data_IF_897198655646
#
_entry.id   IF_897198655646
#
_cell.length_a   1.000
_cell.length_b   1.000
_cell.length_c   1.000
_cell.angle_alpha   90.00
_cell.angle_beta   90.00
_cell.angle_gamma   90.00
#
_symmetry.space_group_name_H-M   'P 1'
#
loop_
_entity.id
_entity.type
_entity.pdbx_description
1 polymer ?
#
# COMPACT_ATOMS: atom_id res chain seq x y z
N UNK A 1 18.25 -3.23 -3.77
CA UNK A 1 17.75 -4.31 -3.82
C UNK A 1 17.63 -5.54 -3.31
N UNK A 2 18.48 -6.21 -2.50
CA UNK A 2 18.83 -7.15 -1.81
C UNK A 2 18.05 -7.06 -0.63
N UNK A 3 17.92 -6.18 0.16
CA UNK A 3 16.94 -6.02 1.40
C UNK A 3 15.46 -6.60 1.04
N UNK A 4 15.33 -6.14 -0.41
CA UNK A 4 13.45 -6.10 -0.51
C UNK A 4 13.33 -7.82 -0.53
N UNK A 5 14.04 -8.25 -1.20
CA UNK A 5 14.21 -9.70 -1.55
C UNK A 5 14.08 -10.56 -0.24
N UNK A 6 14.80 -10.12 0.36
CA UNK A 6 15.04 -10.84 1.71
C UNK A 6 14.01 -10.37 2.76
N UNK A 7 12.98 -9.50 2.96
CA UNK A 7 12.04 -9.41 3.52
C UNK A 7 10.71 -9.77 3.23
N UNK A 8 10.57 -10.02 1.61
CA UNK A 8 9.66 -11.07 0.68
C UNK A 8 9.93 -12.33 1.72
N UNK A 9 11.32 -13.07 1.08
CA UNK A 9 11.17 -14.26 1.13
C UNK A 9 10.97 -14.81 2.99
N UNK A 10 11.47 -13.73 3.86
CA UNK A 10 11.51 -13.80 5.50
C UNK A 10 9.81 -14.00 5.46
N UNK A 11 9.25 -13.17 5.38
CA UNK A 11 8.01 -13.20 5.48
C UNK A 11 7.37 -14.08 4.76
N UNK A 12 7.46 -14.57 3.84
CA UNK A 12 7.25 -16.05 3.53
C UNK A 12 7.18 -17.06 3.83
N UNK A 13 8.23 -17.39 4.84
CA UNK A 13 8.75 -18.44 5.40
C UNK A 13 7.92 -17.95 6.77
N UNK A 14 7.63 -17.39 7.23
CA UNK A 14 7.21 -16.78 8.25
C UNK A 14 5.50 -17.25 8.15
N UNK A 15 4.82 -16.46 7.12
CA UNK A 15 3.44 -16.81 7.09
C UNK A 15 2.77 -16.72 5.85
N UNK A 16 3.03 -18.08 4.82
CA UNK A 16 2.63 -17.36 3.13
C UNK A 16 1.20 -17.20 2.87
N UNK A 17 0.25 -17.47 3.96
CA UNK A 17 -1.27 -17.23 4.35
C UNK A 17 -1.66 -15.53 4.11
N UNK A 18 -0.35 -14.72 4.72
CA UNK A 18 -0.25 -13.46 4.70
C UNK A 18 -0.33 -12.74 3.56
N UNK A 19 1.33 -12.87 2.48
CA UNK A 19 1.45 -12.79 1.68
C UNK A 19 0.35 -13.05 0.28
N UNK A 20 -0.12 -14.32 0.64
CA UNK A 20 -1.06 -15.16 -0.54
C UNK A 20 -2.65 -13.78 -0.30
N UNK A 21 -2.94 -13.47 0.75
CA UNK A 21 -3.90 -12.64 1.02
C UNK A 21 -3.61 -11.66 0.47
N UNK A 22 -2.82 -10.59 0.62
CA UNK A 22 -2.45 -9.48 0.46
C UNK A 22 -2.36 -9.72 -1.23
N UNK A 23 -1.46 -10.47 -1.65
CA UNK A 23 -1.76 -10.75 -3.33
C UNK A 23 -3.03 -10.76 -3.87
N UNK A 24 -3.98 -11.09 -3.48
CA UNK A 24 -5.62 -11.55 -3.60
C UNK A 24 -6.03 -10.34 -3.38
N UNK A 25 -6.40 -9.59 -2.46
CA UNK A 25 -6.69 -8.59 -2.00
C UNK A 25 -6.16 -7.26 -3.00
N UNK A 26 -4.89 -7.27 -3.53
CA UNK A 26 -4.31 -6.75 -4.75
C UNK A 26 -5.00 -6.93 -6.29
N UNK A 27 -4.99 -8.29 -6.52
CA UNK A 27 -5.64 -8.56 -7.52
C UNK A 27 -6.72 -7.88 -7.81
N UNK A 28 -7.88 -8.21 -6.38
CA UNK A 28 -9.39 -7.81 -6.37
C UNK A 28 -9.34 -6.27 -6.91
N UNK A 29 -8.62 -5.60 -6.08
CA UNK A 29 -8.37 -3.92 -6.17
C UNK A 29 -8.58 -3.78 -7.70
N UNK A 30 -7.37 -4.03 -7.94
CA UNK A 30 -6.93 -4.04 -9.28
C UNK A 30 -8.19 -4.00 -10.53
N UNK A 31 -8.92 -5.41 -10.19
CA UNK A 31 -9.90 -5.75 -11.03
C UNK A 31 -10.72 -4.56 -11.02
N UNK A 32 -10.92 -4.29 -9.77
CA UNK A 32 -12.34 -3.74 -9.58
C UNK A 32 -11.83 -2.28 -9.95
N UNK A 33 -10.89 -1.72 -9.99
CA UNK A 33 -10.75 -0.68 -10.45
C UNK A 33 -11.04 -0.38 -12.38
N UNK A 34 -10.85 -1.72 -12.70
CA UNK A 34 -10.92 -1.52 -14.32
C UNK A 34 -12.36 -1.88 -14.63
N UNK A 35 -12.92 -2.55 -13.68
CA UNK A 35 -14.65 -2.64 -13.74
C UNK A 35 -15.06 -1.23 -13.78
N UNK A 36 -14.70 -0.79 -12.58
CA UNK A 36 -15.60 0.60 -12.09
C UNK A 36 -15.15 1.78 -13.21
N UNK A 37 -14.25 1.67 -14.61
CA UNK A 37 -14.16 2.40 -15.46
C UNK A 37 -15.12 1.76 -16.16
N UNK A 38 -15.58 0.62 -16.46
CA UNK A 38 -16.40 0.21 -17.55
C UNK A 38 -17.37 0.81 -17.20
N UNK A 39 -17.99 0.51 -16.13
CA UNK A 39 -19.42 0.80 -15.89
C UNK A 39 -19.63 2.70 -15.84
N UNK A 40 -19.05 3.44 -15.30
CA UNK A 40 -18.19 4.85 -15.98
C UNK A 40 -19.06 4.97 -17.29
N UNK A 41 -18.11 4.59 -18.66
CA UNK A 41 -18.23 4.42 -19.30
C UNK A 41 -19.60 4.18 -19.65
N UNK A 42 -20.42 2.84 -19.99
CA UNK A 42 -21.61 2.63 -19.54
C UNK A 42 -22.66 4.00 -19.39
N UNK A 43 -22.20 4.85 -17.88
CA UNK A 43 -23.17 5.86 -17.61
C UNK A 43 -22.90 7.06 -18.74
N UNK A 44 -21.59 7.01 -18.92
CA UNK A 44 -21.02 8.24 -19.91
C UNK A 44 -22.01 8.24 -21.10
N UNK A 45 -22.01 6.66 -21.65
CA UNK A 45 -23.07 6.30 -23.46
C UNK A 45 -24.15 6.74 -23.22
N UNK A 46 -24.73 5.95 -22.20
CA UNK A 46 -26.12 6.03 -21.67
C UNK A 46 -26.87 7.87 -21.27
N UNK A 47 -25.53 8.55 -21.04
CA UNK A 47 -26.16 9.94 -20.91
C UNK A 47 -26.27 10.94 -22.03
N UNK A 48 -24.86 10.28 -23.35
CA UNK A 48 -25.24 11.09 -24.41
C UNK A 48 -25.91 10.28 -25.07
N UNK A 49 -26.45 9.47 -24.93
CA UNK A 49 -27.82 8.61 -25.60
C UNK A 49 -29.66 9.42 -25.43
N UNK A 50 -28.94 10.32 -24.27
CA UNK A 50 -30.16 10.85 -23.88
C UNK A 50 -31.65 9.65 -23.26
N UNK A 51 -31.00 8.44 -22.75
CA UNK A 51 -31.62 7.21 -21.78
C UNK A 51 -31.77 7.08 -20.85
N UNK A 52 -32.86 7.77 -20.15
CA UNK A 52 -32.36 7.91 -18.80
C UNK A 52 -32.95 6.52 -18.12
N UNK A 53 -33.49 5.12 -18.67
CA UNK A 53 -33.88 4.60 -18.07
C UNK A 53 -32.42 3.50 -18.12
N UNK A 54 -31.49 3.71 -19.07
CA UNK A 54 -30.28 2.88 -19.00
C UNK A 54 -28.99 3.61 -17.94
N UNK A 55 -29.79 5.05 -17.87
CA UNK A 55 -28.63 5.57 -17.16
C UNK A 55 -29.09 5.09 -15.83
N UNK A 56 -29.77 5.15 -14.90
CA UNK A 56 -30.53 4.89 -13.92
C UNK A 56 -30.03 3.32 -13.64
N UNK A 57 -30.39 2.51 -14.82
CA UNK A 57 -29.37 1.13 -14.13
C UNK A 57 -28.13 1.41 -14.20
N UNK A 58 -27.00 1.49 -14.66
CA UNK A 58 -26.12 1.58 -14.61
C UNK A 58 -25.64 2.31 -13.25
N UNK A 59 -26.33 3.62 -12.76
CA UNK A 59 -25.87 3.97 -11.53
C UNK A 59 -26.01 3.01 -10.49
N UNK A 60 -27.10 2.09 -10.41
CA UNK A 60 -27.74 1.32 -9.57
C UNK A 60 -26.65 0.35 -9.52
N UNK A 61 -26.19 -0.16 -10.74
CA UNK A 61 -24.85 -1.11 -10.79
C UNK A 61 -23.58 -0.45 -9.80
N UNK A 62 -23.45 0.88 -10.34
CA UNK A 62 -22.25 1.15 -9.66
C UNK A 62 -22.26 1.54 -8.71
N UNK A 63 -23.09 1.68 -7.91
CA UNK A 63 -24.07 1.98 -6.19
C UNK A 63 -23.38 0.36 -5.87
N UNK A 64 -24.08 -0.71 -6.43
CA UNK A 64 -24.27 -2.27 -5.85
C UNK A 64 -22.88 -2.89 -5.75
N UNK A 65 -21.75 -2.41 -6.78
CA UNK A 65 -20.85 -3.29 -6.95
C UNK A 65 -19.81 -2.37 -6.16
N UNK A 66 -20.25 -1.08 -5.82
CA UNK A 66 -19.16 -0.03 -4.26
C UNK A 66 -19.60 -0.67 -3.69
N UNK A 67 -20.61 -1.06 -2.91
CA UNK A 67 -21.11 -1.37 -1.41
C UNK A 67 -20.37 -3.09 -1.33
N UNK A 68 -20.63 -3.58 -2.04
CA UNK A 68 -20.25 -5.40 -2.12
C UNK A 68 -18.74 -5.25 -2.43
N UNK A 69 -17.81 -4.42 -2.79
CA UNK A 69 -16.87 -4.03 -3.05
C UNK A 69 -16.32 -3.38 -1.51
N UNK A 70 -16.76 -2.49 -1.08
CA UNK A 70 -16.55 -1.95 0.51
C UNK A 70 -16.67 -2.79 1.42
N UNK A 71 -17.54 -4.03 1.59
CA UNK A 71 -17.56 -5.09 2.44
C UNK A 71 -17.08 -5.91 2.64
N UNK A 72 -16.25 -6.34 1.34
CA UNK A 72 -15.38 -7.16 0.98
C UNK A 72 -14.05 -6.93 1.73
N UNK A 73 -13.72 -5.67 0.90
CA UNK A 73 -12.27 -4.96 1.55
C UNK A 73 -12.12 -4.83 2.70
N UNK A 74 -13.44 -4.42 3.61
CA UNK A 74 -13.79 -4.14 5.07
C UNK A 74 -13.71 -5.52 5.91
N UNK A 75 -14.14 -6.12 5.77
CA UNK A 75 -13.91 -7.73 6.64
C UNK A 75 -12.30 -8.05 6.34
N UNK A 76 -11.63 -8.14 5.05
CA UNK A 76 -10.42 -8.40 4.87
C UNK A 76 -9.85 -7.37 5.93
N UNK A 77 -9.63 -5.74 5.41
CA UNK A 77 -8.67 -5.33 6.54
C UNK A 77 -8.93 -5.38 8.17
N UNK A 78 -10.22 -5.57 8.24
CA UNK A 78 -10.61 -5.19 10.17
C UNK A 78 -9.93 -6.27 10.60
N UNK A 79 -10.60 -7.64 9.70
CA UNK A 79 -10.84 -9.10 10.56
C UNK A 79 -10.02 -9.95 10.34
N UNK A 80 -9.34 -10.00 8.63
CA UNK A 80 -8.42 -11.09 8.60
C UNK A 80 -6.99 -10.75 8.68
N UNK A 81 -6.98 -9.49 8.10
CA UNK A 81 -5.88 -8.91 7.75
C UNK A 81 -4.57 -8.59 9.15
N UNK A 82 -5.08 -8.04 10.39
CA UNK A 82 -5.05 -8.27 11.15
C UNK A 82 -4.75 -8.99 12.08
N UNK A 83 -5.20 -10.38 11.76
CA UNK A 83 -4.95 -11.31 12.53
C UNK A 83 -3.71 -12.16 11.77
N UNK A 84 -3.34 -12.14 10.77
CA UNK A 84 -2.31 -12.81 9.75
C UNK A 84 -0.82 -11.91 10.31
N UNK A 85 -1.23 -10.65 10.02
CA UNK A 85 -0.22 -9.36 10.28
C UNK A 85 0.41 -9.49 11.47
N UNK A 86 -0.83 -9.74 13.02
CA UNK A 86 -0.21 -10.10 14.59
C UNK A 86 1.00 -11.00 14.21
N UNK A 87 0.24 -12.94 14.10
CA UNK A 87 1.24 -13.65 13.89
C UNK A 87 2.79 -13.32 12.93
N UNK A 88 3.08 -12.49 12.31
CA UNK A 88 4.24 -11.79 11.63
C UNK A 88 5.08 -10.85 12.61
N UNK A 89 4.19 -10.49 13.31
CA UNK A 89 4.91 -9.30 14.03
C UNK A 89 5.21 -10.44 15.27
N UNK A 90 4.90 -11.22 15.85
CA UNK A 90 4.76 -12.23 17.10
C UNK A 90 6.07 -13.31 16.34
N UNK A 91 6.40 -13.53 15.45
CA UNK A 91 7.79 -14.32 14.46
C UNK A 91 8.91 -13.47 15.03
N UNK A 92 8.50 -12.33 14.30
CA UNK A 92 9.85 -11.47 14.09
C UNK A 92 10.54 -11.11 15.30
N UNK A 93 9.23 -10.13 16.04
CA UNK A 93 9.77 -10.18 17.73
C UNK A 93 10.24 -11.14 18.54
N UNK A 94 10.05 -12.47 18.19
CA UNK A 94 10.71 -13.71 18.77
C UNK A 94 11.84 -13.61 18.35
N UNK A 95 11.97 -13.48 16.82
CA UNK A 95 13.40 -13.91 16.54
C UNK A 95 14.11 -12.86 17.17
N UNK A 96 13.73 -11.66 17.08
CA UNK A 96 14.80 -10.08 17.49
C UNK A 96 15.31 -10.56 19.29
N UNK A 97 14.01 -10.87 19.71
CA UNK A 97 14.14 -11.37 21.21
C UNK A 97 15.40 -12.71 21.92
N UNK A 98 15.01 -13.81 20.66
CA UNK A 98 16.35 -14.40 20.76
C UNK A 98 17.24 -14.37 20.21
N UNK A 99 17.89 -13.52 19.60
CA UNK A 99 18.73 -13.09 18.59
C UNK A 99 19.59 -12.08 20.05
N UNK A 100 18.69 -10.95 20.79
CA UNK A 100 18.84 -10.17 22.03
C UNK A 100 19.40 -11.12 23.33
N UNK A 101 18.94 -12.46 23.39
CA UNK A 101 19.58 -12.91 24.21
C UNK A 101 20.83 -13.77 23.96
N UNK A 102 21.15 -13.78 22.57
CA UNK A 102 22.67 -14.28 22.46
C UNK A 102 24.02 -13.62 22.40
N UNK A 103 23.36 -12.21 23.04
CA UNK A 103 24.33 -11.20 23.18
C UNK A 103 24.86 -11.08 24.64
N UNK A 104 26.55 -10.71 24.83
CA UNK A 104 26.91 -10.36 26.17
C UNK A 104 26.40 -9.58 26.93
N UNK A 105 26.27 -9.52 28.08
CA UNK A 105 25.77 -8.19 28.81
C UNK A 105 26.42 -6.69 28.70
N UNK A 106 27.67 -7.05 28.37
CA UNK A 106 28.24 -5.43 28.04
C UNK A 106 28.03 -5.42 26.39
N UNK A 107 27.56 -5.89 26.14
CA UNK A 107 27.22 -4.84 24.63
C UNK A 107 26.01 -4.27 24.98
N UNK A 108 25.26 -4.65 25.84
CA UNK A 108 23.96 -3.97 26.16
C UNK A 108 24.23 -2.89 27.29
N UNK A 109 25.09 -2.61 27.84
CA UNK A 109 25.95 -1.44 28.40
C UNK A 109 26.87 -0.44 27.13
N UNK A 110 26.45 -0.76 26.19
CA UNK A 110 26.90 -0.10 24.89
C UNK A 110 26.04 0.80 24.37
N UNK A 111 25.68 2.15 24.68
CA UNK A 111 24.43 3.25 24.57
C UNK A 111 24.24 3.06 22.95
N UNK A 112 25.21 2.76 22.00
CA UNK A 112 25.13 2.86 20.43
C UNK A 112 23.97 1.44 20.28
N UNK A 113 24.72 0.56 20.75
CA UNK A 113 23.74 -1.17 20.75
C UNK A 113 22.57 -0.68 21.40
N UNK A 114 22.45 -0.32 22.29
CA UNK A 114 20.81 0.14 23.17
C UNK A 114 20.11 1.09 22.24
N UNK A 115 20.71 1.60 21.99
CA UNK A 115 20.06 2.99 20.76
C UNK A 115 19.58 2.52 19.41
N UNK A 116 20.52 1.13 19.22
CA UNK A 116 19.91 0.20 17.76
C UNK A 116 18.90 -0.78 18.26
N UNK A 117 19.29 -1.47 19.41
CA UNK A 117 18.71 -2.31 19.80
C UNK A 117 16.51 -1.74 19.93
N UNK A 118 16.67 -0.74 20.58
CA UNK A 118 15.56 -0.11 20.77
C UNK A 118 15.03 -0.01 19.49
N UNK A 119 15.78 0.74 18.27
CA UNK A 119 14.82 1.33 17.64
C UNK A 119 14.63 -0.59 16.41
N UNK A 120 15.40 -0.97 16.17
CA UNK A 120 15.08 -2.30 15.62
C UNK A 120 13.30 -3.00 16.48
N UNK A 121 13.36 -2.88 17.56
CA UNK A 121 12.17 -3.35 18.36
C UNK A 121 11.30 -2.65 17.75
N UNK A 122 11.26 -1.55 18.08
CA UNK A 122 10.08 -0.43 17.70
C UNK A 122 9.77 -0.09 16.40
N UNK A 123 10.61 0.23 15.37
CA UNK A 123 10.45 -0.09 13.69
C UNK A 123 10.65 -0.97 13.06
N UNK A 124 11.90 -2.05 13.19
CA UNK A 124 12.05 -3.00 12.22
C UNK A 124 10.70 -4.24 11.78
N UNK A 125 9.87 -3.82 12.82
CA UNK A 125 9.01 -5.01 12.71
C UNK A 125 7.60 -4.31 11.74
N UNK A 126 7.34 -3.32 11.62
CA UNK A 126 6.55 -2.26 10.74
C UNK A 126 7.38 -1.80 9.52
N UNK A 127 8.44 -1.84 9.58
CA UNK A 127 9.46 -1.38 8.19
C UNK A 127 8.92 -2.87 7.64
N UNK A 128 9.60 -3.64 7.83
CA UNK A 128 9.37 -5.07 7.13
C UNK A 128 8.26 -5.36 6.23
N UNK A 129 6.84 -5.17 7.48
CA UNK A 129 5.58 -5.65 6.56
C UNK A 129 4.92 -4.73 5.62
N UNK A 130 5.32 -2.92 5.93
CA UNK A 130 5.05 -2.31 5.34
C UNK A 130 6.05 -2.41 3.82
N UNK A 131 7.09 -2.81 4.38
CA UNK A 131 7.83 -3.22 2.77
C UNK A 131 6.98 -4.20 1.73
N UNK A 132 6.44 -5.12 2.30
CA UNK A 132 5.65 -6.18 1.91
C UNK A 132 4.48 -5.91 1.32
N UNK A 133 4.11 -4.98 2.13
CA UNK A 133 2.63 -4.34 2.04
C UNK A 133 2.87 -3.38 0.36
N UNK A 134 3.74 -2.42 0.60
CA UNK A 134 4.29 -1.59 -0.75
C UNK A 134 4.25 -2.38 -1.68
N UNK A 135 5.38 -3.42 -1.84
CA UNK A 135 5.57 -4.26 -2.81
C UNK A 135 4.29 -5.01 -3.60
N UNK A 136 3.20 -5.11 -3.08
CA UNK A 136 1.98 -5.68 -3.23
C UNK A 136 1.37 -5.22 -3.98
N UNK A 137 0.79 -3.42 -3.24
CA UNK A 137 0.72 -2.58 -4.06
C UNK A 137 0.77 -1.82 -5.14
N UNK A 138 2.46 -1.67 -5.18
CA UNK A 138 2.88 -1.69 -6.40
C UNK A 138 2.64 -2.67 -7.83
N UNK A 139 2.26 -3.57 -7.76
CA UNK A 139 1.84 -5.11 -8.36
C UNK A 139 0.65 -4.49 -8.87
N UNK A 140 -0.05 -4.35 -8.00
CA UNK A 140 -1.78 -3.82 -8.34
C UNK A 140 -2.10 -2.81 -9.29
N UNK A 141 -1.05 -2.28 -8.74
CA UNK A 141 -1.07 -0.08 -9.34
C UNK A 141 -0.38 -0.92 -10.78
N UNK A 142 0.68 -1.75 -11.34
CA UNK A 142 1.08 -1.78 -12.32
C UNK A 142 -0.45 -2.56 -12.98
N UNK A 143 -0.73 -3.69 -12.78
CA UNK A 143 -1.96 -4.42 -13.24
C UNK A 143 -3.16 -3.26 -13.37
N UNK A 144 -3.06 -2.52 -12.40
CA UNK A 144 -4.54 -1.87 -12.79
C UNK A 144 -4.48 -0.22 -14.06
N UNK A 145 -2.75 0.01 -14.55
CA UNK A 145 -2.23 0.71 -15.11
C UNK A 145 -2.55 -0.20 -16.60
N UNK A 146 -1.83 -1.23 -16.69
CA UNK A 146 -2.41 -2.37 -17.82
C UNK A 146 -3.45 -2.31 -18.32
N UNK A 147 -4.13 -2.88 -17.76
CA UNK A 147 -5.97 -2.81 -18.16
C UNK A 147 -6.62 -1.43 -18.16
N UNK A 148 -6.72 -0.30 -17.54
CA UNK A 148 -6.74 0.88 -17.65
C UNK A 148 -6.17 1.70 -19.07
N UNK A 149 -5.36 1.37 -19.33
CA UNK A 149 -4.19 1.77 -20.28
C UNK A 149 -4.93 0.65 -21.46
N UNK A 150 -5.11 0.00 -21.83
CA UNK A 150 -5.69 -1.09 -22.96
C UNK A 150 -7.47 -0.33 -22.93
N UNK A 151 -8.12 -0.18 -22.59
CA UNK A 151 -9.31 0.52 -22.27
C UNK A 151 -9.31 2.00 -23.05
N UNK A 152 -8.28 2.89 -22.36
CA UNK A 152 -7.61 4.12 -23.42
C UNK A 152 -7.33 4.13 -24.41
N UNK A 153 -6.32 3.36 -24.92
CA UNK A 153 -5.39 3.04 -26.03
C UNK A 153 -7.10 2.91 -27.35
N UNK A 154 -7.89 1.91 -27.30
CA UNK A 154 -9.15 1.89 -28.00
C UNK A 154 -10.23 2.93 -28.35
N UNK A 155 -9.97 4.07 -27.45
CA UNK A 155 -10.87 5.44 -27.65
C UNK A 155 -9.90 6.54 -29.04
N UNK A 156 -9.11 6.93 -28.57
CA UNK A 156 -8.57 7.96 -28.82
C UNK A 156 -6.90 7.80 -28.59
N UNK A 157 -6.19 8.55 -29.62
CA UNK A 157 -4.90 8.38 -28.99
C UNK A 157 -4.62 10.14 -28.05
N UNK A 158 -5.49 10.87 -28.92
CA UNK A 158 -5.53 12.36 -27.80
C UNK A 158 -6.11 12.26 -26.41
N UNK A 159 -6.75 11.18 -26.09
CA UNK A 159 -7.14 11.17 -24.67
C UNK A 159 -5.44 10.90 -23.96
N UNK A 160 -5.20 9.82 -24.57
CA UNK A 160 -3.63 9.24 -23.91
C UNK A 160 -3.01 9.99 -24.03
N UNK A 161 -2.75 11.46 -24.81
CA UNK A 161 -1.81 12.17 -24.39
C UNK A 161 -2.13 13.21 -23.08
N UNK A 162 -3.57 13.24 -23.05
CA UNK A 162 -4.30 14.59 -21.88
C UNK A 162 -3.72 13.41 -20.60
N UNK A 163 -4.27 12.78 -20.46
CA UNK A 163 -3.90 11.50 -19.46
C UNK A 163 -2.77 11.74 -18.60
N UNK A 164 -1.87 11.49 -19.82
CA UNK A 164 -0.08 10.79 -19.79
C UNK A 164 0.27 12.68 -18.82
N UNK A 165 -0.14 13.72 -19.94
CA UNK A 165 0.34 14.75 -19.48
C UNK A 165 -0.03 14.76 -17.62
N UNK A 166 -1.21 14.98 -17.47
CA UNK A 166 -1.79 14.81 -16.01
C UNK A 166 -1.32 13.73 -14.89
N UNK A 167 -0.95 13.11 -15.26
CA UNK A 167 -0.21 11.49 -14.41
C UNK A 167 1.02 12.40 -14.31
N UNK A 168 1.92 12.96 -14.88
CA UNK A 168 3.16 13.54 -15.00
C UNK A 168 3.13 14.44 -14.18
N UNK A 169 2.24 15.09 -14.42
CA UNK A 169 1.95 16.47 -13.31
C UNK A 169 1.72 16.23 -12.35
N UNK A 170 0.61 15.67 -12.00
CA UNK A 170 0.41 14.49 -10.28
C UNK A 170 1.79 14.40 -9.71
N UNK A 171 2.07 13.51 -10.29
CA UNK A 171 3.81 13.06 -9.89
C UNK A 171 4.52 13.96 -9.46
N UNK A 172 4.78 14.77 -9.94
CA UNK A 172 5.40 15.57 -9.99
C UNK A 172 5.47 16.67 -8.80
N UNK A 173 3.87 16.93 -8.55
CA UNK A 173 3.48 17.42 -6.96
C UNK A 173 3.52 17.20 -5.82
N UNK A 174 3.27 15.44 -6.27
CA UNK A 174 3.87 14.52 -5.16
C UNK A 174 5.10 14.25 -4.71
N UNK A 175 6.08 14.15 -5.24
CA UNK A 175 7.46 14.30 -5.09
C UNK A 175 7.97 15.59 -4.24
N UNK A 176 7.30 16.34 -5.07
CA UNK A 176 7.64 17.89 -4.06
C UNK A 176 6.76 18.06 -3.08
N UNK A 177 5.55 17.53 -2.56
CA UNK A 177 5.22 17.73 -0.93
C UNK A 177 6.18 17.21 -0.52
N UNK A 178 6.29 15.60 -1.09
CA UNK A 178 6.54 14.37 0.24
C UNK A 178 7.86 15.17 0.39
N UNK A 179 8.76 15.87 -0.67
CA UNK A 179 10.20 16.47 -0.03
C UNK A 179 10.10 17.61 0.95
N UNK A 180 8.84 18.14 1.07
CA UNK A 180 8.75 19.51 1.86
C UNK A 180 8.28 18.45 3.43
N UNK A 181 7.26 17.74 3.01
CA UNK A 181 7.24 16.66 4.37
C UNK A 181 8.17 15.97 4.92
N UNK A 182 9.35 15.40 4.39
CA UNK A 182 10.48 14.83 4.58
C UNK A 182 11.55 16.02 5.51
N UNK A 183 11.71 17.26 5.00
CA UNK A 183 12.16 18.32 5.34
C UNK A 183 11.56 18.54 6.41
N UNK A 184 10.58 18.93 6.73
CA UNK A 184 9.41 19.27 7.74
C UNK A 184 9.70 18.20 8.68
N UNK A 185 9.20 17.02 8.78
CA UNK A 185 9.73 15.46 9.88
C UNK A 185 10.88 15.99 10.41
N UNK A 186 12.24 16.46 9.47
CA UNK A 186 13.46 16.41 10.20
C UNK A 186 13.73 17.24 11.16
N UNK A 187 13.21 18.35 10.73
CA UNK A 187 13.36 19.46 11.36
C UNK A 187 12.59 19.32 12.63
N UNK A 188 11.14 18.93 12.76
CA UNK A 188 10.92 18.63 14.45
C UNK A 188 11.31 17.19 15.15
N UNK A 189 11.87 16.51 14.62
CA UNK A 189 13.24 15.72 15.30
C UNK A 189 13.99 16.74 15.47
N UNK A 190 14.71 17.50 15.49
CA UNK A 190 16.17 18.00 15.38
C UNK A 190 15.43 19.08 17.09
N UNK A 191 14.41 19.50 16.97
CA UNK A 191 13.31 20.47 17.43
C UNK A 191 13.21 19.91 19.05
N UNK A 192 12.99 18.24 18.99
CA UNK A 192 12.81 17.54 19.79
C UNK A 192 14.16 17.30 21.07
N UNK A 193 14.82 17.10 20.06
CA UNK A 193 16.32 16.97 20.56
C UNK A 193 16.94 17.64 21.09
N UNK A 194 16.47 18.96 20.47
CA UNK A 194 16.90 20.37 21.60
C UNK A 194 16.03 20.13 22.83
N UNK A 195 15.14 20.21 23.18
CA UNK A 195 14.00 20.43 24.46
C UNK A 195 14.65 18.75 25.66
N UNK A 196 14.80 17.47 24.87
CA UNK A 196 14.87 16.72 25.77
C UNK A 196 16.14 16.83 26.55
N UNK A 197 17.28 17.97 26.33
CA UNK A 197 18.43 18.47 26.83
C UNK A 197 18.10 19.61 28.22
N UNK A 198 17.23 20.06 28.46
CA UNK A 198 16.71 20.83 29.64
C UNK A 198 16.67 19.88 30.69
#
# INVERSE_FOLDING_TARGET
MRSIGYCCRYVWKTSPKYIVLLVLVSVLTAAFNVINLLILRLITESLAANNTYSFCIALLILVMVSILIAAINGSVNYLIEPVLKNKVIEHIQGDIFLKAQSFNLEEFENKDFYDLYYFVTEHGTEGIINTVSLICGLLANSISIMGLGSIILQYNNEVVIVAFIGATLSCALTMKLRRIQYDMKVDLVSDKRASCKI
#
